data_IF_558254130564
#
_entry.id   IF_558254130564
#
_cell.length_a   1.000
_cell.length_b   1.000
_cell.length_c   1.000
_cell.angle_alpha   90.00
_cell.angle_beta   90.00
_cell.angle_gamma   90.00
#
_symmetry.space_group_name_H-M   'P 1'
#
loop_
_entity.id
_entity.type
_entity.pdbx_description
1 polymer ?
#
# COMPACT_ATOMS: atom_id res chain seq x y z
N UNK A 1 12.56 8.80 1.92
CA UNK A 1 11.88 9.57 2.90
C UNK A 1 10.97 9.38 4.27
N UNK A 2 9.73 8.85 3.96
CA UNK A 2 8.67 8.41 4.87
C UNK A 2 9.11 7.20 5.66
N UNK A 3 9.83 6.39 5.05
CA UNK A 3 10.68 5.69 6.15
C UNK A 3 11.90 6.37 7.28
N UNK A 4 12.41 7.27 6.93
CA UNK A 4 13.37 7.60 8.20
C UNK A 4 12.56 8.50 8.65
N UNK A 5 11.11 9.29 8.54
CA UNK A 5 10.08 9.96 9.63
C UNK A 5 9.63 8.96 10.32
N UNK A 6 9.18 7.73 10.09
CA UNK A 6 8.50 7.15 10.86
C UNK A 6 9.44 6.80 12.44
N UNK A 7 8.65 6.84 13.32
CA UNK A 7 9.15 6.86 14.81
C UNK A 7 8.19 5.83 15.70
N UNK A 8 7.46 4.83 15.08
CA UNK A 8 6.62 3.83 15.29
C UNK A 8 5.34 3.92 16.38
N UNK A 9 5.38 5.46 16.72
CA UNK A 9 4.90 5.92 17.94
C UNK A 9 3.48 6.36 17.33
N UNK A 10 3.74 7.37 16.70
CA UNK A 10 2.48 8.86 16.14
C UNK A 10 2.33 8.40 14.50
N UNK A 11 4.12 8.31 14.17
CA UNK A 11 3.74 8.21 12.87
C UNK A 11 4.49 6.44 12.18
N UNK A 12 3.62 6.08 11.54
CA UNK A 12 3.85 4.67 11.41
C UNK A 12 4.48 4.49 9.56
N UNK A 13 5.55 3.65 9.22
CA UNK A 13 5.60 4.02 8.17
C UNK A 13 5.35 2.03 7.38
N UNK A 14 4.83 2.32 5.96
CA UNK A 14 4.01 0.53 5.62
C UNK A 14 4.99 0.82 3.79
N UNK A 15 5.98 0.35 3.69
CA UNK A 15 6.03 -0.79 2.54
C UNK A 15 5.37 -1.54 1.79
N UNK A 16 4.19 -0.95 1.09
CA UNK A 16 3.23 -1.68 0.10
C UNK A 16 3.43 -1.65 -1.53
N UNK A 17 4.72 -1.16 -1.77
CA UNK A 17 4.74 -0.82 -3.10
C UNK A 17 4.81 -2.59 -4.16
N UNK A 18 5.30 -3.62 -3.51
CA UNK A 18 5.12 -5.02 -4.21
C UNK A 18 4.18 -5.35 -4.34
N UNK A 19 3.06 -4.94 -3.54
CA UNK A 19 1.72 -5.38 -3.93
C UNK A 19 0.86 -4.85 -5.10
N UNK A 20 1.65 -3.96 -5.55
CA UNK A 20 0.94 -3.66 -6.61
C UNK A 20 2.04 -4.02 -7.91
N UNK A 21 2.48 -4.97 -7.59
CA UNK A 21 3.75 -5.49 -9.03
C UNK A 21 3.82 -6.86 -9.06
N UNK A 22 3.54 -7.15 -10.12
CA UNK A 22 3.94 -8.72 -10.86
C UNK A 22 5.01 -9.48 -10.30
N UNK A 23 5.26 -10.69 -9.81
CA UNK A 23 6.12 -11.31 -9.48
C UNK A 23 7.93 -10.81 -10.07
N UNK A 24 6.96 -10.10 -11.77
CA UNK A 24 8.66 -9.55 -12.44
C UNK A 24 8.78 -8.08 -12.40
N UNK A 25 7.80 -7.91 -11.43
CA UNK A 25 8.07 -6.08 -10.95
C UNK A 25 7.42 -5.53 -11.68
N UNK A 26 6.15 -5.79 -12.72
CA UNK A 26 5.74 -4.92 -13.97
C UNK A 26 4.38 -4.23 -12.62
N UNK A 27 4.14 -2.72 -12.99
CA UNK A 27 2.95 -2.14 -12.76
C UNK A 27 2.05 -2.36 -14.23
N UNK A 28 1.01 -2.86 -13.91
CA UNK A 28 -0.31 -3.32 -14.95
C UNK A 28 -1.67 -2.21 -15.26
N UNK A 29 -1.62 -2.08 -15.93
CA UNK A 29 -3.00 -0.64 -16.72
C UNK A 29 -3.94 -1.50 -16.24
N UNK A 30 -4.09 -3.05 -15.91
CA UNK A 30 -4.94 -3.41 -15.18
C UNK A 30 -5.68 -2.91 -13.90
N UNK A 31 -4.88 -2.50 -13.08
CA UNK A 31 -5.15 -2.15 -11.29
C UNK A 31 -4.63 -0.55 -11.67
N UNK A 32 -4.25 -0.24 -12.27
CA UNK A 32 -3.42 1.24 -12.25
C UNK A 32 -3.35 1.86 -14.34
N UNK A 33 -4.49 2.23 -15.08
CA UNK A 33 -5.05 2.25 -15.96
C UNK A 33 -3.81 3.20 -16.70
N UNK A 34 -3.63 4.43 -16.29
CA UNK A 34 -2.58 5.42 -16.55
C UNK A 34 -0.88 5.24 -15.62
N UNK A 35 -1.10 4.09 -15.02
CA UNK A 35 0.23 3.64 -13.95
C UNK A 35 0.87 4.69 -13.05
N UNK A 36 -0.40 5.14 -12.83
CA UNK A 36 -0.52 6.07 -11.27
C UNK A 36 -1.46 5.74 -10.67
N UNK A 37 -2.87 6.33 -11.14
CA UNK A 37 -3.89 6.26 -9.53
C UNK A 37 -4.99 4.70 -10.04
N UNK A 38 -4.50 4.26 -9.06
CA UNK A 38 -5.70 2.44 -8.77
C UNK A 38 -6.74 3.05 -9.45
N UNK A 39 -7.43 1.82 -9.71
CA UNK A 39 -8.85 1.80 -9.91
C UNK A 39 -9.37 0.84 -8.63
N UNK A 40 -10.80 0.44 -9.24
CA UNK A 40 -11.44 -0.29 -7.94
C UNK A 40 -10.70 -1.14 -7.55
N UNK A 41 -10.36 -2.53 -8.48
CA UNK A 41 -9.27 -3.22 -7.75
C UNK A 41 -7.86 -2.93 -7.55
N UNK A 42 -7.29 -2.41 -8.04
CA UNK A 42 -5.99 -1.35 -7.31
C UNK A 42 -6.22 -0.85 -6.01
N UNK A 43 -7.16 -0.15 -5.70
CA UNK A 43 -7.57 0.27 -4.48
C UNK A 43 -8.03 -0.73 -3.28
N UNK A 44 -8.76 -2.10 -3.99
CA UNK A 44 -8.62 -3.23 -2.88
C UNK A 44 -7.90 -4.06 -2.49
N UNK A 45 -6.69 -3.82 -3.59
CA UNK A 45 -5.18 -4.22 -2.89
C UNK A 45 -4.61 -3.42 -1.97
N UNK A 46 -4.62 -2.14 -2.13
CA UNK A 46 -4.27 -1.03 -1.43
C UNK A 46 -5.07 -1.35 0.13
N UNK A 47 -6.02 -1.39 0.14
CA UNK A 47 -6.89 -1.45 1.18
C UNK A 47 -6.43 -2.75 1.85
N UNK A 48 -6.22 -3.99 1.37
CA UNK A 48 -5.61 -5.47 2.39
C UNK A 48 -4.44 -5.46 2.76
N UNK A 49 -3.79 -4.57 1.64
CA UNK A 49 -2.14 -3.98 2.40
C UNK A 49 -2.07 -3.35 3.78
N UNK A 50 -3.24 -2.48 3.53
CA UNK A 50 -3.18 -1.38 4.79
C UNK A 50 -3.58 -1.56 6.10
N UNK A 51 -5.18 -2.69 6.16
CA UNK A 51 -5.96 -3.05 6.83
C UNK A 51 -5.41 -3.64 8.23
N UNK A 52 -4.31 -4.30 7.92
CA UNK A 52 -3.71 -5.02 8.83
C UNK A 52 -3.09 -4.22 10.56
N UNK A 53 -2.52 -3.41 9.64
CA UNK A 53 -2.04 -1.86 10.70
C UNK A 53 -2.66 -0.70 11.25
N UNK A 54 -3.78 -0.95 10.32
CA UNK A 54 -4.92 0.01 10.75
C UNK A 54 -5.40 -0.99 12.02
N UNK A 55 -6.12 -1.75 11.90
CA UNK A 55 -6.84 -2.28 12.92
C UNK A 55 -5.69 -2.66 14.16
N UNK A 56 -4.51 -3.32 14.10
CA UNK A 56 -3.71 -3.21 15.15
C UNK A 56 -3.66 -1.46 15.82
N UNK A 57 -3.26 -0.39 14.98
CA UNK A 57 -3.58 0.99 15.39
C UNK A 57 -4.86 1.25 16.51
N UNK A 58 -5.95 0.65 15.74
CA UNK A 58 -7.39 0.91 16.22
C UNK A 58 -7.86 -0.04 17.25
N UNK A 59 -6.75 -0.77 17.69
CA UNK A 59 -6.74 -1.97 19.14
C UNK A 59 -7.89 -2.89 18.49
N UNK A 60 -8.16 -3.21 17.18
CA UNK A 60 -9.40 -4.37 16.64
C UNK A 60 -8.33 -5.71 16.89
#
# INVERSE_FOLDING_TARGET
LASKIADGKMIHYLDINDKFLTEEGFLTKKIMPDYLHPNEVGYKIWVEAMEPKVAELMGE
#
